data_IF_737665304939
#
_entry.id   IF_737665304939
#
_cell.length_a   1.000
_cell.length_b   1.000
_cell.length_c   1.000
_cell.angle_alpha   90.00
_cell.angle_beta   90.00
_cell.angle_gamma   90.00
#
_symmetry.space_group_name_H-M   'P 1'
#
loop_
_entity.id
_entity.type
_entity.pdbx_description
1 polymer ?
#
# COMPACT_ATOMS: atom_id res chain seq x y z
N UNK A 1 3.16 15.47 19.64
CA UNK A 1 4.06 14.18 18.98
C UNK A 1 4.51 13.45 20.09
N UNK A 2 4.79 11.86 20.47
CA UNK A 2 4.90 11.32 21.13
C UNK A 2 6.54 11.18 21.32
N UNK A 3 7.21 11.64 21.91
CA UNK A 3 8.80 12.05 22.25
C UNK A 3 9.63 10.60 21.74
N UNK A 4 9.36 9.83 22.71
CA UNK A 4 9.63 8.23 23.00
C UNK A 4 9.96 8.05 20.86
N UNK A 5 8.74 8.10 20.54
CA UNK A 5 8.54 7.64 18.73
C UNK A 5 9.49 8.97 17.82
N UNK A 6 9.07 10.23 18.23
CA UNK A 6 10.38 10.66 17.25
C UNK A 6 12.23 11.13 17.58
N UNK A 7 12.28 9.88 18.77
CA UNK A 7 13.06 10.75 19.50
C UNK A 7 13.92 8.88 18.62
N UNK A 8 13.15 7.89 17.86
CA UNK A 8 13.56 6.47 17.42
C UNK A 8 13.92 6.92 15.83
N UNK A 9 14.17 8.26 15.05
CA UNK A 9 14.49 8.77 14.45
C UNK A 9 13.84 8.13 13.19
N UNK A 10 13.17 7.23 13.29
CA UNK A 10 12.56 6.38 12.00
C UNK A 10 11.49 7.11 11.30
N UNK A 11 10.73 8.21 11.79
CA UNK A 11 9.86 8.85 11.09
C UNK A 11 10.13 9.10 9.98
N UNK A 12 9.28 8.91 8.67
CA UNK A 12 9.37 9.41 7.38
C UNK A 12 9.35 11.20 7.42
N UNK A 13 10.10 11.53 6.45
CA UNK A 13 10.09 13.31 6.39
C UNK A 13 9.19 13.05 5.04
N UNK A 14 7.94 14.20 5.50
CA UNK A 14 7.21 14.57 4.20
C UNK A 14 7.66 15.04 2.79
N UNK A 15 7.27 15.60 1.79
CA UNK A 15 7.21 15.84 0.92
C UNK A 15 6.66 17.24 0.99
N UNK A 16 7.22 18.23 0.26
CA UNK A 16 6.90 19.95 0.26
C UNK A 16 5.36 19.70 0.02
N UNK A 17 4.48 20.82 0.56
CA UNK A 17 2.90 20.26 0.37
C UNK A 17 2.18 18.99 1.88
N UNK A 18 2.91 18.24 2.10
CA UNK A 18 2.14 17.28 3.05
C UNK A 18 1.90 17.72 4.54
N UNK A 19 1.06 18.71 4.90
CA UNK A 19 1.28 19.18 6.04
C UNK A 19 0.73 18.29 7.31
N UNK A 20 0.33 17.24 7.18
CA UNK A 20 -0.44 16.32 7.66
C UNK A 20 0.30 15.04 8.19
N UNK A 21 1.29 14.76 7.40
CA UNK A 21 2.21 13.70 7.28
C UNK A 21 2.77 13.30 9.17
N UNK A 22 2.25 14.58 9.70
CA UNK A 22 2.96 13.89 11.36
C UNK A 22 1.97 13.03 11.81
N UNK A 23 0.90 12.81 11.16
CA UNK A 23 -0.18 12.64 12.44
C UNK A 23 -0.31 10.76 12.46
N UNK A 24 -0.02 10.31 13.35
CA UNK A 24 0.00 8.72 13.59
C UNK A 24 -0.98 8.31 14.20
N UNK A 25 -1.65 7.32 13.45
CA UNK A 25 -3.05 6.51 15.09
C UNK A 25 -2.48 5.22 14.22
N UNK A 26 -3.07 4.38 15.30
CA UNK A 26 -2.75 2.64 15.51
C UNK A 26 -3.15 2.26 17.06
N UNK A 27 -2.25 0.77 16.54
CA UNK A 27 -2.98 -0.21 17.95
C UNK A 27 -1.68 -0.08 19.21
N UNK A 28 -1.86 0.18 20.21
CA UNK A 28 -0.67 0.03 20.93
C UNK A 28 -1.31 -1.85 22.26
N UNK A 29 -0.23 -2.62 22.54
CA UNK A 29 -0.08 -3.99 23.13
C UNK A 29 0.57 -3.49 24.31
N UNK A 30 0.30 -3.51 25.18
CA UNK A 30 0.78 -3.64 26.65
C UNK A 30 1.06 -5.05 27.26
N UNK A 31 2.04 -5.25 27.60
CA UNK A 31 2.37 -6.66 28.04
C UNK A 31 3.57 -6.90 28.93
N UNK A 32 3.71 -7.94 29.77
CA UNK A 32 4.95 -8.38 30.39
C UNK A 32 5.01 -9.70 29.54
N UNK A 33 7.07 -10.05 29.91
CA UNK A 33 7.49 -11.14 29.24
C UNK A 33 7.37 -12.21 30.61
N UNK A 34 8.43 -13.12 30.33
CA UNK A 34 8.41 -14.53 31.97
C UNK A 34 9.27 -14.20 32.46
N UNK A 35 9.95 -12.95 32.36
CA UNK A 35 11.13 -12.03 33.50
C UNK A 35 10.24 -10.89 34.43
N UNK A 36 8.80 -10.53 33.96
CA UNK A 36 8.15 -9.43 34.19
C UNK A 36 8.63 -8.02 33.98
N UNK A 37 9.43 -7.90 32.47
CA UNK A 37 9.52 -6.65 32.01
C UNK A 37 8.45 -6.77 31.35
N UNK A 38 7.99 -5.04 31.65
CA UNK A 38 6.77 -4.97 30.49
C UNK A 38 7.72 -4.42 29.22
N UNK A 39 6.96 -5.08 27.78
CA UNK A 39 6.60 -4.62 27.17
C UNK A 39 5.60 -3.83 26.14
N UNK A 40 5.90 -2.57 25.89
CA UNK A 40 4.66 -1.71 24.62
C UNK A 40 5.53 -2.25 23.09
N UNK A 41 4.44 -2.69 22.19
CA UNK A 41 4.38 -2.93 20.62
C UNK A 41 3.06 -1.97 20.54
N UNK A 42 3.68 -1.39 18.87
CA UNK A 42 2.83 0.00 18.62
C UNK A 42 2.76 -0.08 17.06
N UNK A 43 2.21 -0.42 16.68
CA UNK A 43 1.83 -0.41 15.24
C UNK A 43 0.95 0.48 14.94
N UNK A 44 1.64 1.73 14.15
CA UNK A 44 1.21 2.62 13.90
C UNK A 44 1.18 3.22 12.08
N UNK A 45 -0.05 3.32 11.87
CA UNK A 45 -0.10 4.52 10.33
C UNK A 45 0.46 5.57 10.59
N UNK A 46 1.12 6.10 9.35
CA UNK A 46 1.11 7.53 9.00
C UNK A 46 -0.11 8.08 8.15
N UNK A 47 0.23 9.40 8.39
CA UNK A 47 -0.54 10.27 7.08
C UNK A 47 0.34 10.10 5.54
N UNK A 48 -0.38 10.45 4.59
CA UNK A 48 0.38 10.69 3.28
C UNK A 48 1.69 11.48 3.37
N UNK A 49 2.85 10.87 2.45
CA UNK A 49 4.35 11.61 2.45
C UNK A 49 4.10 12.29 1.35
N UNK A 50 4.27 11.48 0.26
CA UNK A 50 4.38 11.93 -1.23
C UNK A 50 3.21 11.23 -1.85
N UNK A 51 3.20 11.32 -3.03
CA UNK A 51 2.21 10.89 -3.97
C UNK A 51 1.63 9.36 -3.93
N UNK A 52 0.34 9.17 -3.21
CA UNK A 52 -0.04 8.06 -2.75
C UNK A 52 0.51 6.93 -1.82
N UNK A 53 1.95 7.35 -1.14
CA UNK A 53 2.76 7.19 -0.26
C UNK A 53 2.75 7.02 1.18
N UNK A 54 1.94 5.69 1.59
CA UNK A 54 2.21 5.93 3.52
C UNK A 54 3.00 4.62 4.52
N UNK A 55 3.49 5.46 5.34
CA UNK A 55 3.94 4.79 5.91
C UNK A 55 3.63 4.25 6.64
N UNK A 56 4.13 2.75 7.32
CA UNK A 56 3.56 2.17 8.74
C UNK A 56 4.51 1.93 9.63
N UNK A 57 4.41 2.05 11.10
CA UNK A 57 5.89 1.99 11.73
C UNK A 57 5.35 0.30 12.95
N UNK A 58 6.52 -0.16 12.91
CA UNK A 58 6.24 -0.82 14.11
C UNK A 58 7.05 -0.99 15.26
N UNK A 59 6.75 -0.46 16.41
CA UNK A 59 7.85 -0.29 17.49
C UNK A 59 7.74 -1.36 18.65
N UNK A 60 8.53 -1.98 19.29
CA UNK A 60 8.58 -2.67 20.56
C UNK A 60 9.76 -1.34 21.04
N UNK A 61 8.71 -1.47 22.63
CA UNK A 61 9.85 -0.91 23.69
C UNK A 61 9.53 -1.35 24.76
N UNK A 62 10.75 -1.71 25.62
CA UNK A 62 11.21 -2.54 26.86
C UNK A 62 10.92 -1.48 28.04
N UNK A 63 10.55 -1.81 29.68
CA UNK A 63 10.61 -1.19 31.10
C UNK A 63 11.23 -2.27 30.95
N UNK A 64 12.77 -2.61 31.77
CA UNK A 64 13.22 -3.21 32.80
C UNK A 64 12.61 -3.30 33.76
N UNK A 65 12.85 -4.55 34.79
CA UNK A 65 12.46 -4.82 36.02
C UNK A 65 13.12 -3.45 37.62
N UNK A 66 12.61 -2.74 37.57
CA UNK A 66 13.15 -1.94 38.58
C UNK A 66 13.79 -0.39 37.50
N UNK A 67 13.39 -0.35 36.24
CA UNK A 67 13.09 0.93 35.20
C UNK A 67 12.02 2.08 35.56
N UNK A 68 11.99 3.13 35.35
CA UNK A 68 10.86 3.72 35.06
C UNK A 68 10.72 4.29 33.51
N UNK A 69 11.68 3.90 33.03
CA UNK A 69 11.90 3.97 31.37
C UNK A 69 11.66 3.43 30.36
N UNK A 70 11.00 3.52 29.15
CA UNK A 70 11.41 2.61 27.92
C UNK A 70 11.77 2.92 27.13
N UNK A 71 12.92 1.76 26.81
CA UNK A 71 13.66 1.90 25.68
C UNK A 71 13.26 1.23 24.53
N UNK A 72 13.45 1.64 23.54
CA UNK A 72 13.32 1.24 22.29
C UNK A 72 14.28 0.06 21.84
N UNK A 73 13.49 -1.23 21.83
CA UNK A 73 14.53 -2.19 21.42
C UNK A 73 14.58 -2.72 19.74
N UNK A 74 13.72 -2.00 19.45
CA UNK A 74 13.17 -2.27 18.02
C UNK A 74 12.45 -1.75 17.35
N UNK A 75 12.77 -1.01 15.98
CA UNK A 75 11.95 -0.18 15.20
C UNK A 75 12.05 -0.43 13.53
N UNK A 76 10.83 -0.74 13.53
CA UNK A 76 10.88 -0.18 11.90
C UNK A 76 9.69 -0.10 10.92
N UNK A 77 9.81 0.43 10.02
CA UNK A 77 9.28 1.26 9.07
C UNK A 77 9.10 0.72 7.59
N UNK A 78 8.54 0.57 6.88
CA UNK A 78 7.47 0.26 5.95
C UNK A 78 6.72 1.15 5.10
N UNK A 79 6.73 1.26 3.89
CA UNK A 79 5.92 1.57 2.74
C UNK A 79 5.06 1.18 2.41
N UNK A 80 3.52 1.70 2.05
CA UNK A 80 2.23 1.04 1.18
C UNK A 80 2.13 2.37 0.21
N UNK A 81 1.97 1.63 -0.86
CA UNK A 81 1.39 3.04 -2.12
C UNK A 81 -0.13 2.25 -1.60
N UNK A 82 -1.05 3.33 -1.98
CA UNK A 82 -2.43 3.53 -2.30
C UNK A 82 -2.55 3.46 -4.01
N UNK A 83 -1.64 2.92 -4.57
CA UNK A 83 -1.57 2.99 -6.25
C UNK A 83 -2.55 3.05 -6.84
N UNK A 84 -3.79 3.51 -7.08
CA UNK A 84 -4.74 4.13 -8.45
C UNK A 84 -4.09 4.41 -9.46
N UNK A 85 -3.90 3.44 -10.17
CA UNK A 85 -3.67 4.79 -11.63
C UNK A 85 -4.78 5.53 -11.57
N UNK A 86 -4.74 7.00 -11.52
CA UNK A 86 -5.48 7.85 -11.35
C UNK A 86 -6.29 7.88 -12.82
N UNK A 87 -7.62 7.17 -12.14
CA UNK A 87 -9.16 7.09 -13.24
C UNK A 87 -8.98 5.65 -14.37
N UNK A 88 -8.11 4.86 -14.38
CA UNK A 88 -7.71 3.77 -15.37
C UNK A 88 -7.63 2.45 -14.85
N UNK A 89 -9.01 2.39 -13.53
CA UNK A 89 -9.50 1.38 -12.88
C UNK A 89 -10.08 0.18 -13.99
N UNK A 90 -9.61 -0.88 -13.33
CA UNK A 90 -10.44 -2.07 -14.09
C UNK A 90 -11.59 -1.88 -14.81
N UNK A 91 -12.80 -1.82 -14.12
CA UNK A 91 -14.08 -1.34 -14.92
C UNK A 91 -13.73 -0.05 -15.88
N UNK A 92 -13.05 0.70 -16.11
CA UNK A 92 -12.85 1.89 -16.95
C UNK A 92 -11.81 0.73 -18.54
N UNK A 93 -10.91 -0.28 -18.13
CA UNK A 93 -10.14 -1.01 -18.94
C UNK A 93 -10.86 -2.14 -19.60
N UNK A 94 -12.37 -2.59 -18.83
CA UNK A 94 -12.87 -4.09 -19.34
C UNK A 94 -13.87 -3.54 -20.58
N UNK A 95 -14.59 -2.36 -20.51
CA UNK A 95 -15.46 -1.89 -21.69
C UNK A 95 -14.89 -1.32 -22.81
N UNK A 96 -13.41 -0.56 -22.51
CA UNK A 96 -12.96 -0.34 -23.25
C UNK A 96 -12.15 -1.48 -24.32
N UNK A 97 -11.92 -2.54 -24.02
CA UNK A 97 -11.12 -4.00 -24.19
C UNK A 97 -12.56 -4.21 -24.84
N UNK A 98 -13.33 -4.33 -24.26
CA UNK A 98 -14.24 -5.12 -24.93
C UNK A 98 -14.92 -4.45 -26.59
N UNK A 99 -14.89 -3.57 -26.34
CA UNK A 99 -14.99 -2.69 -27.65
C UNK A 99 -14.34 -2.65 -28.38
N UNK A 100 -12.56 -2.87 -28.42
CA UNK A 100 -11.71 -3.33 -29.20
C UNK A 100 -11.81 -4.65 -29.48
N UNK A 101 -11.98 -5.80 -28.75
CA UNK A 101 -12.66 -7.60 -29.09
C UNK A 101 -13.35 -7.33 -30.46
N UNK A 102 -14.34 -6.87 -29.74
CA UNK A 102 -15.70 -7.07 -31.00
C UNK A 102 -15.66 -6.45 -32.10
N UNK A 103 -15.08 -5.15 -32.05
CA UNK A 103 -14.48 -4.71 -33.37
C UNK A 103 -13.64 -5.93 -34.55
N UNK A 104 -12.21 -6.35 -33.36
CA UNK A 104 -11.59 -6.94 -34.10
C UNK A 104 -11.84 -8.39 -34.57
N UNK A 105 -12.58 -8.69 -33.51
CA UNK A 105 -13.11 -10.06 -33.48
C UNK A 105 -14.15 -10.18 -34.87
N UNK A 106 -15.25 -9.07 -35.12
CA UNK A 106 -16.20 -8.75 -36.40
C UNK A 106 -15.76 -9.26 -37.24
N UNK A 107 -14.13 -8.40 -37.55
CA UNK A 107 -13.01 -8.03 -38.69
C UNK A 107 -13.17 -9.19 -39.32
N UNK A 108 -12.08 -10.05 -38.22
CA UNK A 108 -11.76 -11.06 -38.26
C UNK A 108 -12.41 -12.27 -38.57
N UNK A 109 -13.40 -12.56 -38.40
CA UNK A 109 -14.67 -12.91 -38.61
C UNK A 109 -15.55 -13.39 -40.01
N UNK A 110 -15.12 -11.64 -40.49
CA UNK A 110 -16.03 -11.39 -41.80
C UNK A 110 -14.70 -11.64 -42.82
N UNK A 111 -13.39 -11.55 -42.41
CA UNK A 111 -12.36 -11.77 -43.53
C UNK A 111 -12.02 -13.32 -43.87
N UNK A 112 -12.70 -14.16 -42.66
CA UNK A 112 -12.55 -15.23 -42.81
C UNK A 112 -13.23 -16.13 -43.40
N UNK A 113 -15.09 -15.80 -43.67
CA UNK A 113 -15.95 -16.08 -43.73
C UNK A 113 -15.56 -15.82 -45.45
N UNK A 114 -15.47 -14.47 -45.82
CA UNK A 114 -15.17 -13.66 -47.18
C UNK A 114 -13.92 -14.49 -48.06
N UNK A 115 -13.08 -15.28 -47.70
CA UNK A 115 -11.99 -16.02 -47.90
C UNK A 115 -12.50 -17.24 -48.04
N UNK A 116 -13.36 -17.51 -47.48
CA UNK A 116 -13.77 -19.32 -47.19
C UNK A 116 -14.71 -19.18 -48.91
N UNK A 117 -15.37 -18.09 -48.28
CA UNK A 117 -17.14 -18.76 -49.96
C UNK A 117 -16.03 -18.18 -51.18
N UNK A 118 -14.58 -17.02 -51.34
CA UNK A 118 -14.28 -17.29 -52.65
C UNK A 118 -13.15 -18.39 -52.93
N UNK A 119 -12.66 -19.42 -51.90
CA UNK A 119 -11.94 -20.27 -52.12
C UNK A 119 -12.96 -21.49 -52.48
N UNK A 120 -14.00 -21.61 -51.88
CA UNK A 120 -14.51 -22.65 -51.81
C UNK A 120 -15.46 -22.25 -53.19
N UNK A 121 -15.42 -21.63 -53.90
CA UNK A 121 -16.45 -21.26 -54.93
C UNK A 121 -15.27 -21.44 -56.40
N UNK A 122 -14.26 -21.73 -56.06
CA UNK A 122 -13.07 -22.63 -57.04
C UNK A 122 -12.80 -24.13 -56.97
N UNK A 123 -13.75 -24.32 -56.14
CA UNK A 123 -13.77 -25.66 -56.25
C UNK A 123 -14.92 -26.85 -57.19
#
# INVERSE_FOLDING_TARGET
MLPLIVGSGLLANPEEGYSRADFLAGILVDAYDQTGARLIFACLGGRQQSNDHYPFYEFVFEEPPNSDGLNLVRGQRFFYDVAGIEGLEWYVMWPVLSVIAIVVGFTAFTVAVGLWMLLGRKR
#
